data_IF_948109762851
#
_entry.id   IF_948109762851
#
_cell.length_a   1.000
_cell.length_b   1.000
_cell.length_c   1.000
_cell.angle_alpha   90.00
_cell.angle_beta   90.00
_cell.angle_gamma   90.00
#
_symmetry.space_group_name_H-M   'P 1'
#
loop_
_entity.id
_entity.type
_entity.pdbx_description
1 polymer ?
#
# COMPACT_ATOMS: atom_id res chain seq x y z
N UNK A 1 18.51 1.41 25.86
CA UNK A 1 17.09 1.24 24.78
C UNK A 1 16.15 -0.06 25.74
N UNK A 2 14.77 0.51 25.91
CA UNK A 2 13.72 -0.04 27.03
C UNK A 2 13.26 -1.48 25.66
N UNK A 3 13.98 -2.37 25.83
CA UNK A 3 13.09 -3.16 24.67
C UNK A 3 11.33 -3.87 25.11
N UNK A 4 10.70 -3.32 26.19
CA UNK A 4 9.52 -3.19 26.26
C UNK A 4 8.91 -2.31 25.84
N UNK A 5 9.40 -1.29 24.99
CA UNK A 5 8.89 0.09 24.45
C UNK A 5 8.07 -0.21 23.07
N UNK A 6 6.81 0.45 22.63
CA UNK A 6 6.50 -0.06 21.46
C UNK A 6 6.53 0.03 20.61
N UNK A 7 7.72 1.27 20.50
CA UNK A 7 8.60 1.96 19.69
C UNK A 7 9.83 0.64 18.92
N UNK A 8 10.16 -0.04 20.27
CA UNK A 8 11.12 -1.09 19.99
C UNK A 8 10.85 -2.25 19.50
N UNK A 9 9.47 -2.69 19.88
CA UNK A 9 8.33 -3.57 19.34
C UNK A 9 7.75 -4.11 18.28
N UNK A 10 7.50 -2.33 18.08
CA UNK A 10 7.53 -2.21 16.50
C UNK A 10 7.57 -2.27 15.09
N UNK A 11 9.55 -1.76 15.95
CA UNK A 11 10.58 -2.54 15.10
C UNK A 11 11.62 -3.64 14.52
N UNK A 12 11.38 -4.58 15.97
CA UNK A 12 11.56 -5.70 16.08
C UNK A 12 10.50 -6.62 14.85
N UNK A 13 8.96 -5.93 14.60
CA UNK A 13 8.26 -6.69 13.87
C UNK A 13 8.34 -6.21 12.73
N UNK A 14 8.96 -5.32 12.59
CA UNK A 14 9.82 -4.58 10.99
C UNK A 14 10.72 -5.84 10.74
N UNK A 15 11.83 -5.59 11.59
CA UNK A 15 13.23 -6.37 11.22
C UNK A 15 12.43 -8.09 10.91
N UNK A 16 11.87 -8.36 11.55
CA UNK A 16 11.28 -9.89 11.55
C UNK A 16 10.37 -10.41 10.56
N UNK A 17 9.73 -9.48 9.98
CA UNK A 17 9.07 -9.72 8.84
C UNK A 17 9.59 -9.23 7.73
N UNK A 18 10.47 -8.52 7.41
CA UNK A 18 11.78 -8.04 6.30
C UNK A 18 12.82 -9.40 6.27
N UNK A 19 13.08 -9.66 7.31
CA UNK A 19 13.96 -10.90 7.10
C UNK A 19 13.41 -12.28 7.04
N UNK A 20 12.03 -12.12 6.91
CA UNK A 20 11.62 -13.86 6.19
C UNK A 20 11.72 -13.97 5.42
N UNK A 21 12.55 -15.37 5.30
CA UNK A 21 13.04 -16.07 3.73
C UNK A 21 11.96 -16.72 2.68
N UNK A 22 10.50 -16.27 2.94
CA UNK A 22 9.77 -16.89 2.04
C UNK A 22 9.70 -15.55 0.64
N UNK A 23 9.83 -16.15 -0.43
CA UNK A 23 9.90 -15.59 -1.78
C UNK A 23 8.04 -14.90 -1.78
N UNK A 24 6.91 -14.98 -1.30
CA UNK A 24 5.76 -14.47 -1.06
C UNK A 24 5.72 -13.27 -0.13
N UNK A 25 6.61 -12.85 0.53
CA UNK A 25 6.84 -11.18 1.39
C UNK A 25 7.73 -10.25 0.48
N UNK A 26 8.54 -11.28 -0.01
CA UNK A 26 9.45 -10.71 -1.26
C UNK A 26 8.46 -10.07 -2.64
N UNK A 27 7.86 -11.03 -2.84
CA UNK A 27 7.46 -11.03 -4.29
C UNK A 27 6.04 -9.92 -3.87
N UNK A 28 5.00 -9.58 -2.79
CA UNK A 28 4.34 -8.76 -2.25
C UNK A 28 4.87 -7.42 -2.02
N UNK A 29 6.14 -7.14 -1.49
CA UNK A 29 6.56 -5.78 -1.30
C UNK A 29 6.61 -5.64 -2.78
N UNK A 30 7.46 -6.26 -3.35
CA UNK A 30 7.63 -5.35 -4.78
C UNK A 30 6.37 -5.42 -5.51
N UNK A 31 5.70 -6.29 -5.80
CA UNK A 31 4.43 -6.17 -6.49
C UNK A 31 3.58 -5.04 -6.17
N UNK A 32 3.63 -4.57 -5.16
CA UNK A 32 3.02 -3.19 -4.62
C UNK A 32 4.14 -1.65 -4.43
N UNK A 33 4.96 -2.30 -4.87
CA UNK A 33 6.14 -1.14 -4.60
C UNK A 33 5.50 0.01 -5.00
N UNK A 34 4.77 -0.03 -6.09
CA UNK A 34 4.94 1.32 -7.45
C UNK A 34 5.37 2.33 -7.40
N UNK A 35 6.78 2.04 -7.62
CA UNK A 35 7.74 3.03 -8.04
C UNK A 35 7.65 3.77 -9.41
N UNK A 36 7.95 5.19 -9.31
CA UNK A 36 7.83 5.70 -10.81
C UNK A 36 8.13 4.78 -11.85
N UNK A 37 7.64 5.03 -13.07
CA UNK A 37 7.67 4.31 -14.08
C UNK A 37 7.27 2.87 -14.50
N UNK A 38 6.98 2.37 -13.42
CA UNK A 38 6.40 1.16 -13.01
C UNK A 38 4.66 0.81 -13.23
N UNK A 39 3.90 0.98 -12.78
CA UNK A 39 2.51 1.08 -12.07
C UNK A 39 1.73 2.49 -12.36
N UNK A 40 2.46 3.18 -12.62
CA UNK A 40 2.04 4.54 -12.59
C UNK A 40 1.63 5.35 -11.05
N UNK A 41 2.31 5.22 -10.31
CA UNK A 41 2.08 4.92 -8.83
C UNK A 41 1.15 4.51 -8.28
N UNK A 42 0.70 4.49 -6.77
CA UNK A 42 -0.07 3.89 -6.03
C UNK A 42 -1.57 4.34 -6.81
N UNK A 43 -1.69 5.54 -7.06
CA UNK A 43 -3.31 6.04 -7.94
C UNK A 43 -2.97 5.97 -9.14
N UNK A 44 -2.12 5.37 -10.05
CA UNK A 44 -2.46 4.58 -11.50
C UNK A 44 -2.58 3.23 -11.00
N UNK A 45 -2.02 2.47 -10.31
CA UNK A 45 -1.92 1.49 -10.28
C UNK A 45 -4.05 1.54 -9.94
N UNK A 46 -4.52 2.04 -9.04
CA UNK A 46 -6.03 1.77 -8.12
C UNK A 46 -6.73 2.15 -9.89
N UNK A 47 -6.14 3.07 -10.87
CA UNK A 47 -6.83 3.72 -11.84
C UNK A 47 -7.15 2.04 -12.77
N UNK A 48 -5.64 1.65 -13.20
CA UNK A 48 -5.45 0.44 -14.02
C UNK A 48 -6.64 -0.80 -13.37
N UNK A 49 -6.68 -1.16 -12.01
CA UNK A 49 -8.00 -2.09 -11.07
C UNK A 49 -9.11 -1.29 -11.84
N UNK A 50 -9.56 -0.12 -11.52
CA UNK A 50 -10.86 0.38 -11.56
C UNK A 50 -11.10 0.06 -13.11
N UNK A 51 -10.08 0.33 -14.34
CA UNK A 51 -10.23 -0.16 -15.21
C UNK A 51 -10.93 -1.44 -15.96
N UNK A 52 -9.85 -2.44 -15.15
CA UNK A 52 -9.74 -3.56 -15.52
C UNK A 52 -11.56 -4.19 -14.71
N UNK A 53 -11.74 -3.44 -13.95
CA UNK A 53 -13.06 -3.47 -13.35
C UNK A 53 -14.18 -3.39 -14.31
N UNK A 54 -14.58 -2.03 -14.50
CA UNK A 54 -15.40 -1.58 -15.96
C UNK A 54 -15.21 -2.82 -16.98
N UNK A 55 -13.95 -3.12 -17.61
CA UNK A 55 -14.35 -3.69 -18.89
C UNK A 55 -14.96 -5.30 -18.38
N UNK A 56 -14.76 -5.48 -17.13
CA UNK A 56 -15.05 -7.13 -16.62
C UNK A 56 -16.56 -7.13 -16.67
N UNK A 57 -16.84 -5.61 -15.47
CA UNK A 57 -18.16 -5.84 -15.26
C UNK A 57 -19.54 -5.17 -16.71
N UNK A 58 -18.59 -4.66 -18.05
CA UNK A 58 -19.36 -4.20 -18.83
C UNK A 58 -20.16 -2.75 -18.51
N UNK A 59 -19.41 -2.00 -17.69
CA UNK A 59 -20.04 -0.44 -16.83
C UNK A 59 -20.49 0.10 -18.45
N UNK A 60 -21.32 1.17 -18.09
CA UNK A 60 -21.55 1.87 -19.22
C UNK A 60 -20.62 3.11 -18.92
N UNK A 61 -20.86 3.93 -19.96
CA UNK A 61 -19.71 5.02 -19.92
C UNK A 61 -20.06 6.30 -19.23
N UNK A 62 -21.33 6.42 -18.37
CA UNK A 62 -21.80 7.19 -17.38
C UNK A 62 -21.23 6.77 -15.84
N UNK A 63 -21.71 5.29 -16.13
CA UNK A 63 -21.10 4.60 -14.86
C UNK A 63 -20.15 3.98 -14.26
N UNK A 64 -18.94 4.26 -15.83
CA UNK A 64 -17.39 4.29 -15.48
C UNK A 64 -16.83 5.65 -15.30
N UNK A 65 -17.63 6.69 -16.03
CA UNK A 65 -16.94 8.20 -15.67
C UNK A 65 -16.99 8.50 -14.26
N UNK A 66 -18.63 8.33 -13.53
CA UNK A 66 -18.40 8.11 -12.10
C UNK A 66 -17.44 7.82 -11.44
N UNK A 67 -17.18 6.32 -11.65
CA UNK A 67 -15.95 4.97 -10.55
C UNK A 67 -15.08 6.36 -11.29
N UNK A 68 -14.65 6.77 -12.29
CA UNK A 68 -13.78 7.73 -12.44
C UNK A 68 -13.04 8.67 -11.76
N UNK A 69 -14.26 9.46 -11.51
CA UNK A 69 -14.13 10.97 -10.81
C UNK A 69 -13.82 10.71 -9.80
N UNK A 70 -14.81 9.62 -9.16
CA UNK A 70 -14.51 9.45 -7.65
C UNK A 70 -13.54 8.92 -7.21
N UNK A 71 -12.88 8.42 -7.82
CA UNK A 71 -11.91 7.72 -7.16
C UNK A 71 -10.53 8.48 -7.72
N UNK A 72 -10.58 9.41 -8.72
CA UNK A 72 -9.75 10.49 -8.79
C UNK A 72 -9.72 11.25 -8.28
N UNK A 73 -10.89 12.11 -7.33
CA UNK A 73 -11.22 12.71 -6.18
C UNK A 73 -10.50 12.18 -4.95
N UNK A 74 -11.02 10.96 -4.50
CA UNK A 74 -10.73 10.05 -3.26
C UNK A 74 -9.20 10.31 -3.45
N UNK A 75 -8.63 9.25 -4.11
CA UNK A 75 -7.08 9.37 -3.60
C UNK A 75 -6.19 9.57 -3.99
N UNK A 76 -6.42 11.45 -4.50
CA UNK A 76 -5.84 12.56 -4.86
C UNK A 76 -6.15 13.43 -3.44
N UNK A 77 -7.38 13.40 -2.86
CA UNK A 77 -7.40 14.03 -1.26
C UNK A 77 -6.71 13.26 0.02
N UNK A 78 -6.83 11.66 -0.17
CA UNK A 78 -5.92 10.53 0.52
C UNK A 78 -4.56 11.27 0.44
N UNK A 79 -3.99 11.23 -0.82
CA UNK A 79 -2.71 11.56 -0.89
C UNK A 79 -2.03 13.22 -0.12
N UNK A 80 -3.16 14.17 -0.81
CA UNK A 80 -2.84 15.79 -0.34
C UNK A 80 -2.74 15.22 1.75
N UNK A 81 -3.56 14.46 2.28
CA UNK A 81 -4.03 14.97 3.72
C UNK A 81 -2.70 13.81 4.26
N UNK A 82 -2.22 12.61 3.62
CA UNK A 82 -1.30 11.52 4.18
C UNK A 82 0.12 12.52 4.04
N UNK A 83 0.18 13.51 2.93
CA UNK A 83 1.33 13.96 2.83
C UNK A 83 1.49 15.72 3.72
N UNK A 84 0.48 16.29 4.18
CA UNK A 84 0.28 16.90 5.02
C UNK A 84 0.47 16.33 6.58
N UNK A 85 0.08 15.09 7.04
CA UNK A 85 0.07 14.61 8.24
C UNK A 85 2.03 13.65 7.98
N UNK A 86 2.49 13.50 6.91
CA UNK A 86 3.45 13.46 7.16
C UNK A 86 4.86 14.21 7.58
N UNK A 87 4.26 15.60 7.19
CA UNK A 87 5.78 16.62 7.40
C UNK A 87 5.19 17.63 8.67
N UNK A 88 3.80 17.01 9.02
CA UNK A 88 3.28 17.71 10.71
C UNK A 88 3.54 16.37 11.40
N UNK A 89 3.91 15.31 11.60
CA UNK A 89 4.59 14.71 12.49
C UNK A 89 5.83 14.39 12.37
N UNK A 90 6.80 14.55 11.31
CA UNK A 90 7.87 13.99 10.72
C UNK A 90 8.29 12.50 11.67
N UNK A 91 7.52 11.87 11.27
CA UNK A 91 8.60 10.49 11.69
C UNK A 91 8.92 9.59 11.52
N UNK A 92 10.02 9.27 12.01
CA UNK A 92 11.33 8.24 11.61
C UNK A 92 10.87 7.09 11.13
N UNK A 93 11.54 6.62 9.98
CA UNK A 93 11.43 5.57 8.97
C UNK A 93 12.14 4.41 9.75
N UNK A 94 11.20 2.84 9.61
CA UNK A 94 11.83 1.58 10.52
C UNK A 94 13.47 1.69 9.86
N UNK A 95 14.11 1.85 8.72
CA UNK A 95 15.27 1.69 8.76
C UNK A 95 16.09 2.52 9.71
N UNK A 96 16.23 3.92 10.34
CA UNK A 96 16.61 4.82 10.61
C UNK A 96 16.90 4.55 12.00
N UNK A 97 15.55 3.74 12.42
CA UNK A 97 15.55 3.33 14.09
C UNK A 97 16.27 2.22 14.26
N UNK A 98 16.31 1.11 13.04
CA UNK A 98 16.48 -0.05 13.52
C UNK A 98 18.51 0.17 13.31
N UNK A 99 18.97 0.99 12.03
CA UNK A 99 20.42 1.27 11.96
C UNK A 99 20.51 1.90 13.59
N UNK A 100 19.88 2.85 14.44
CA UNK A 100 20.58 3.77 14.99
C UNK A 100 20.45 2.76 16.38
N UNK A 101 19.29 1.60 16.89
CA UNK A 101 19.33 0.74 18.14
C UNK A 101 19.36 -0.45 18.11
N UNK A 102 19.46 -1.13 16.83
CA UNK A 102 18.96 -2.89 17.20
C UNK A 102 20.29 -3.54 15.99
N UNK A 103 20.25 -2.99 14.74
CA UNK A 103 21.36 -3.52 13.41
C UNK A 103 21.53 -3.11 12.70
N UNK A 104 22.59 -2.30 12.76
CA UNK A 104 23.40 -1.33 12.18
C UNK A 104 23.69 -2.02 10.50
N UNK A 105 23.16 -3.41 9.92
CA UNK A 105 23.55 -3.85 8.88
C UNK A 105 21.92 -3.95 8.48
N UNK A 106 20.98 -3.76 8.77
CA UNK A 106 19.42 -3.97 8.17
C UNK A 106 19.41 -3.06 7.05
N UNK A 107 18.57 -4.10 5.98
CA UNK A 107 18.69 -3.34 4.86
C UNK A 107 16.94 -3.40 4.36
N UNK A 108 16.31 -2.47 3.96
CA UNK A 108 14.82 -2.72 3.62
C UNK A 108 14.90 -3.50 1.96
N UNK A 109 13.55 -4.11 1.94
CA UNK A 109 13.47 -5.49 0.52
C UNK A 109 13.48 -4.34 -0.28
N UNK A 110 12.47 -2.67 -0.15
CA UNK A 110 12.30 -2.42 -1.03
C UNK A 110 12.58 -0.74 -0.92
N UNK A 111 13.07 0.22 -1.78
CA UNK A 111 13.97 1.23 -1.18
C UNK A 111 12.84 2.48 -0.06
N UNK A 112 13.41 2.83 0.52
CA UNK A 112 13.20 3.75 1.86
C UNK A 112 12.47 4.54 1.10
N UNK A 113 11.72 5.16 1.23
CA UNK A 113 11.50 6.87 0.45
C UNK A 113 11.85 7.99 1.49
N UNK A 114 12.55 8.71 0.78
CA UNK A 114 13.00 10.12 1.49
C UNK A 114 12.20 11.05 1.85
N UNK A 115 11.07 10.93 2.46
CA UNK A 115 9.80 11.39 3.45
C UNK A 115 9.64 10.28 4.40
N UNK A 116 8.66 11.33 5.57
CA UNK A 116 8.50 10.88 6.62
C UNK A 116 7.35 9.73 6.37
N UNK A 117 7.63 8.80 8.15
CA UNK A 117 6.98 7.70 7.78
C UNK A 117 5.62 7.94 7.92
N UNK A 118 4.98 8.33 8.33
CA UNK A 118 3.71 8.03 9.15
C UNK A 118 3.01 9.47 8.66
N UNK A 119 1.57 9.18 7.99
CA UNK A 119 1.21 8.01 7.57
C UNK A 119 1.79 7.52 6.66
N UNK A 120 1.45 5.91 6.10
CA UNK A 120 1.93 5.29 5.45
C UNK A 120 0.68 5.21 3.98
N UNK A 121 1.06 6.25 2.72
CA UNK A 121 1.00 7.00 1.55
C UNK A 121 -0.06 5.66 1.25
N UNK A 122 0.23 4.73 0.60
CA UNK A 122 -0.19 3.64 -0.07
C UNK A 122 -1.19 2.62 0.94
N UNK A 123 -1.04 2.50 2.27
CA UNK A 123 -2.14 2.38 3.18
C UNK A 123 -3.91 3.33 2.69
N UNK A 124 -3.47 4.74 2.72
CA UNK A 124 -4.34 5.90 2.97
C UNK A 124 -5.07 5.90 1.73
N UNK A 125 -4.07 5.71 0.86
CA UNK A 125 -4.97 5.62 -0.91
C UNK A 125 -5.78 4.38 -1.01
N UNK A 126 -5.32 3.10 -0.68
CA UNK A 126 -5.77 1.91 -0.53
C UNK A 126 -7.12 1.90 -0.38
N UNK A 127 -6.88 2.33 1.10
CA UNK A 127 -8.12 2.38 1.96
C UNK A 127 -9.54 3.18 0.98
N UNK A 128 -9.02 4.62 0.74
CA UNK A 128 -9.79 5.65 0.09
C UNK A 128 -10.59 5.45 -1.48
N UNK A 129 -9.67 4.32 -2.15
CA UNK A 129 -9.61 3.61 -3.60
C UNK A 129 -10.98 2.77 -3.19
N UNK A 130 -10.89 1.69 -2.23
CA UNK A 130 -11.38 0.42 -1.84
C UNK A 130 -12.94 0.96 -1.55
N UNK A 131 -13.07 1.85 -0.89
CA UNK A 131 -14.55 2.71 -0.60
C UNK A 131 -14.75 3.55 -1.34
N UNK A 132 -14.44 3.60 -2.23
CA UNK A 132 -14.80 4.64 -3.94
C UNK A 132 -15.55 3.68 -4.45
N UNK A 133 -14.64 1.99 -4.66
CA UNK A 133 -14.96 1.17 -5.63
C UNK A 133 -16.29 0.23 -4.69
N UNK A 134 -16.54 -0.15 -3.29
CA UNK A 134 -17.28 -0.44 -2.71
C UNK A 134 -18.54 0.30 -2.67
N UNK A 135 -18.95 1.93 -2.89
CA UNK A 135 -19.61 2.55 -3.22
C UNK A 135 -20.40 1.83 -4.72
N UNK A 136 -19.85 1.12 -5.47
CA UNK A 136 -20.23 0.89 -6.98
C UNK A 136 -20.67 -0.38 -7.39
N UNK A 137 -19.36 -1.00 -6.64
CA UNK A 137 -19.12 -2.95 -7.08
C UNK A 137 -19.65 -4.06 -5.54
N UNK A 138 -20.11 -3.16 -4.61
CA UNK A 138 -19.96 -3.76 -3.39
C UNK A 138 -18.70 -4.41 -3.14
N UNK A 139 -18.67 -4.66 -1.82
CA UNK A 139 -17.30 -5.38 -1.23
C UNK A 139 -16.84 -6.75 -1.48
N UNK A 140 -17.63 -7.65 -1.95
CA UNK A 140 -17.56 -8.90 -2.19
C UNK A 140 -17.21 -9.73 -3.70
N UNK A 141 -17.40 -8.29 -4.51
CA UNK A 141 -16.39 -8.43 -6.01
C UNK A 141 -15.50 -8.85 -6.08
N UNK A 142 -15.05 -10.38 -7.04
CA UNK A 142 -13.66 -10.90 -7.05
C UNK A 142 -12.97 -10.29 -8.17
N UNK A 143 -11.95 -9.51 -7.37
CA UNK A 143 -10.71 -8.93 -8.19
C UNK A 143 -9.79 -9.49 -8.87
N UNK A 144 -9.62 -9.77 -9.99
CA UNK A 144 -8.36 -9.62 -10.72
C UNK A 144 -7.21 -8.78 -11.04
N UNK A 145 -6.02 -8.44 -10.07
CA UNK A 145 -5.02 -7.28 -10.64
C UNK A 145 -3.90 -8.07 -11.75
N UNK A 146 -4.31 -7.76 -13.04
CA UNK A 146 -2.81 -7.89 -13.72
C UNK A 146 -2.27 -6.67 -14.20
N UNK A 147 -2.31 -5.58 -13.13
CA UNK A 147 -1.34 -4.55 -13.72
C UNK A 147 -0.09 -4.53 -14.28
N UNK A 148 1.13 -5.68 -13.32
CA UNK A 148 2.31 -6.04 -13.45
C UNK A 148 2.72 -7.14 -14.42
N UNK A 149 1.33 -7.87 -14.99
CA UNK A 149 1.43 -8.92 -16.06
C UNK A 149 2.44 -8.87 -17.01
N UNK A 150 3.22 -7.90 -17.30
CA UNK A 150 4.15 -7.67 -18.41
C UNK A 150 5.27 -7.13 -18.11
N UNK A 151 5.33 -7.50 -16.86
CA UNK A 151 6.62 -6.79 -16.00
C UNK A 151 7.91 -8.36 -15.25
N UNK A 152 8.59 -8.00 -16.29
CA UNK A 152 9.88 -9.42 -16.04
C UNK A 152 10.60 -9.09 -15.12
N UNK A 153 10.72 -8.05 -14.32
CA UNK A 153 11.70 -7.65 -13.23
C UNK A 153 11.42 -7.99 -11.89
N UNK A 154 10.00 -8.50 -11.73
CA UNK A 154 9.42 -9.02 -10.45
C UNK A 154 8.55 -9.83 -10.98
N UNK A 155 8.28 -10.93 -9.83
CA UNK A 155 6.94 -11.57 -9.94
C UNK A 155 5.53 -11.05 -10.28
N UNK A 156 5.25 -11.02 -11.12
CA UNK A 156 4.36 -9.84 -12.07
C UNK A 156 2.98 -10.21 -12.03
N UNK A 157 2.81 -11.81 -11.95
CA UNK A 157 1.53 -13.10 -11.93
C UNK A 157 0.55 -12.50 -11.68
N UNK A 158 -0.71 -11.77 -11.83
CA UNK A 158 -1.96 -11.82 -11.43
C UNK A 158 -2.34 -12.14 -10.51
N UNK A 159 -2.61 -11.11 -9.46
CA UNK A 159 -3.12 -11.87 -8.17
C UNK A 159 -4.97 -11.33 -8.05
N UNK A 160 -5.49 -12.41 -7.26
CA UNK A 160 -6.73 -12.67 -7.64
C UNK A 160 -7.55 -12.45 -5.92
N UNK A 161 -8.38 -11.61 -5.57
CA UNK A 161 -9.05 -11.28 -4.40
C UNK A 161 -10.53 -11.63 -4.13
N UNK A 162 -10.63 -12.09 -2.79
CA UNK A 162 -12.00 -12.15 -2.73
C UNK A 162 -13.04 -11.30 -2.44
N UNK A 163 -12.52 -9.51 -2.09
CA UNK A 163 -12.99 -8.74 -1.75
C UNK A 163 -11.91 -7.49 -1.85
N UNK A 164 -12.42 -6.60 -2.38
CA UNK A 164 -11.77 -5.03 -2.54
C UNK A 164 -11.14 -4.64 -0.93
N UNK A 165 -11.43 -5.23 0.20
CA UNK A 165 -11.38 -5.30 1.95
C UNK A 165 -9.85 -5.83 1.42
N UNK A 166 -10.06 -7.32 1.28
CA UNK A 166 -8.45 -8.00 1.09
C UNK A 166 -7.61 -7.23 0.41
N UNK A 167 -8.00 -6.97 -0.80
CA UNK A 167 -7.19 -6.48 -1.78
C UNK A 167 -6.39 -5.52 -0.81
N UNK A 168 -7.23 -4.59 -0.36
CA UNK A 168 -6.58 -3.34 0.44
C UNK A 168 -5.60 -3.43 1.26
N UNK A 169 -5.96 -4.30 1.91
CA UNK A 169 -5.32 -5.17 3.11
C UNK A 169 -4.05 -5.54 3.05
N UNK A 170 -4.13 -6.20 1.84
CA UNK A 170 -2.41 -6.96 1.52
C UNK A 170 -1.90 -5.36 0.32
N UNK A 171 -2.33 -4.55 0.15
CA UNK A 171 -1.65 -3.14 -0.37
C UNK A 171 -0.47 -2.70 1.07
N UNK A 172 -1.65 -2.69 2.19
CA UNK A 172 -1.03 -2.16 3.46
C UNK A 172 -0.03 -3.17 3.96
N UNK A 173 -0.06 -4.39 4.35
CA UNK A 173 0.82 -5.05 4.93
C UNK A 173 1.89 -5.43 3.96
N UNK A 174 2.00 -4.87 2.61
CA UNK A 174 3.21 -5.34 2.06
C UNK A 174 4.24 -4.21 2.14
N UNK A 175 4.09 -2.92 2.52
CA UNK A 175 4.99 -2.21 2.96
C UNK A 175 5.49 -2.35 4.56
N UNK A 176 5.18 -3.73 5.50
CA UNK A 176 5.58 -3.91 6.52
C UNK A 176 7.09 -4.90 5.85
N UNK A 177 6.25 -5.91 5.31
CA UNK A 177 7.54 -6.96 4.03
C UNK A 177 8.12 -6.09 3.74
N UNK A 178 8.34 -4.89 2.82
CA UNK A 178 9.37 -4.00 2.38
C UNK A 178 10.20 -3.34 3.24
N UNK A 179 9.72 -3.61 4.72
CA UNK A 179 10.93 -2.50 5.67
C UNK A 179 10.68 -1.10 6.04
N UNK A 180 9.36 -0.91 5.22
CA UNK A 180 9.61 0.59 5.38
C UNK A 180 8.30 1.46 6.22
N UNK A 181 7.40 0.78 6.54
CA UNK A 181 6.47 1.15 7.43
C UNK A 181 6.42 -0.08 8.71
N UNK A 182 5.69 0.63 10.06
CA UNK A 182 5.52 0.16 11.14
C UNK A 182 4.35 -0.37 11.41
N UNK A 183 3.93 -1.81 11.80
CA UNK A 183 2.73 -2.33 11.53
C UNK A 183 1.57 -0.90 12.26
N UNK A 184 1.75 -0.28 13.48
CA UNK A 184 0.97 0.23 13.85
C UNK A 184 0.15 1.35 12.81
N UNK A 185 1.50 1.89 12.24
CA UNK A 185 0.93 2.98 10.65
C UNK A 185 0.35 2.36 10.09
N UNK A 186 0.51 1.26 9.39
CA UNK A 186 -0.30 0.85 8.32
C UNK A 186 -1.75 0.42 8.89
N UNK A 187 -2.05 -0.25 10.36
CA UNK A 187 -3.57 0.19 10.62
C UNK A 187 -4.68 1.04 10.31
N UNK A 188 -3.60 2.30 11.23
CA UNK A 188 -4.13 3.60 11.28
C UNK A 188 -4.06 4.26 10.00
N UNK A 189 -3.46 4.09 8.92
CA UNK A 189 -3.49 4.79 7.91
C UNK A 189 -4.56 4.31 6.73
N UNK A 190 -4.69 2.82 7.16
CA UNK A 190 -5.63 2.06 6.17
C UNK A 190 -7.24 2.52 6.84
N UNK A 191 -7.56 2.59 7.86
CA UNK A 191 -8.61 3.14 8.90
C UNK A 191 -9.13 4.36 8.44
N UNK A 192 -7.91 5.77 8.44
CA UNK A 192 -8.11 6.77 8.02
C UNK A 192 -8.58 6.62 6.19
N UNK A 193 -7.82 6.05 5.61
CA UNK A 193 -8.66 5.97 4.23
C UNK A 193 -9.47 6.08 4.31
N UNK A 194 -10.44 4.95 4.46
CA UNK A 194 -11.92 4.13 4.69
C UNK A 194 -12.54 4.95 5.36
N UNK A 195 -12.62 6.45 5.62
CA UNK A 195 -13.36 7.54 5.97
C UNK A 195 -13.44 8.71 4.87
#
# INVERSE_FOLDING_TARGET
>A
IDSSSFMFQEAMSVLDNSKESDSKFENLAEYWDDGAGYSGTPTGHFFTIAHQLVVRQGLKLDEALELYVKLGVAVNEAFISAFRLKYKFNFIRPITYIHRYIDPQFNTRIASPPFPEFPSGHSFQSGAATEVMKSIFTDSISITDSTNFNRTDIDGAPRTYSSLTEMSEEVSISRLYGGIHFKETLDVSLACGRK
#
